data_IF_403024427417
#
_entry.id   IF_403024427417
#
_cell.length_a   1.000
_cell.length_b   1.000
_cell.length_c   1.000
_cell.angle_alpha   90.00
_cell.angle_beta   90.00
_cell.angle_gamma   90.00
#
_symmetry.space_group_name_H-M   'P 1'
#
loop_
_entity.id
_entity.type
_entity.pdbx_description
1 polymer ?
#
# COMPACT_ATOMS: atom_id res chain seq x y z
N UNK A 1 11.65 -14.69 24.95
CA UNK A 1 10.48 -14.68 23.33
C UNK A 1 10.84 -13.88 22.37
N UNK A 2 11.01 -13.57 21.47
CA UNK A 2 10.74 -13.58 20.36
C UNK A 2 9.21 -13.30 19.64
N UNK A 3 8.07 -12.57 19.82
CA UNK A 3 6.94 -13.04 18.90
C UNK A 3 6.26 -12.33 18.04
N UNK A 4 5.45 -13.05 17.44
CA UNK A 4 5.49 -12.01 16.19
C UNK A 4 5.26 -10.67 16.06
N UNK A 5 4.27 -10.15 17.19
CA UNK A 5 4.68 -8.80 17.24
C UNK A 5 5.48 -7.82 17.50
N UNK A 6 6.41 -8.44 18.52
CA UNK A 6 7.96 -7.86 18.40
C UNK A 6 8.28 -7.90 16.69
N UNK A 7 8.62 -9.42 16.31
CA UNK A 7 9.49 -9.40 14.99
C UNK A 7 8.46 -8.03 13.65
N UNK A 8 7.21 -8.35 13.55
CA UNK A 8 6.40 -7.39 13.01
C UNK A 8 6.93 -5.67 12.85
N UNK A 9 6.85 -5.56 14.17
CA UNK A 9 8.22 -4.11 14.54
C UNK A 9 8.96 -3.34 14.27
N UNK A 10 9.61 -4.47 14.74
CA UNK A 10 11.20 -4.78 14.66
C UNK A 10 11.81 -4.34 12.58
N UNK A 11 10.53 -5.10 11.99
CA UNK A 11 10.92 -4.99 10.65
C UNK A 11 10.41 -3.56 9.75
N UNK A 12 9.89 -3.05 10.37
CA UNK A 12 8.78 -1.90 10.01
C UNK A 12 10.50 -0.68 9.67
N UNK A 13 9.74 -0.04 8.47
CA UNK A 13 10.88 0.93 8.15
C UNK A 13 10.68 1.94 9.33
N UNK A 14 12.07 2.75 9.86
CA UNK A 14 11.32 4.29 10.30
C UNK A 14 11.22 5.66 9.44
N UNK A 15 10.45 5.87 9.49
CA UNK A 15 9.83 7.12 8.59
C UNK A 15 10.06 8.87 9.37
N UNK A 16 10.97 8.65 8.97
CA UNK A 16 11.42 10.37 9.56
C UNK A 16 10.92 11.50 9.45
N UNK A 17 9.84 11.98 8.48
CA UNK A 17 9.00 12.91 8.39
C UNK A 17 7.97 12.54 8.78
N UNK A 18 7.61 11.42 9.34
CA UNK A 18 6.15 11.00 10.49
C UNK A 18 6.30 11.67 11.38
N UNK A 19 6.03 13.22 12.00
CA UNK A 19 5.74 13.79 13.02
C UNK A 19 4.66 13.59 13.17
N UNK A 20 4.71 12.59 14.72
CA UNK A 20 3.36 12.02 14.86
C UNK A 20 3.44 13.11 16.04
N UNK A 21 2.69 13.68 16.33
CA UNK A 21 1.71 14.84 17.55
C UNK A 21 0.92 14.30 17.97
N UNK A 22 1.02 14.51 19.61
CA UNK A 22 -0.35 14.32 20.10
C UNK A 22 -1.83 14.93 20.26
N UNK A 23 -2.03 15.81 19.02
CA UNK A 23 -2.74 16.41 18.52
C UNK A 23 -3.69 16.01 17.40
N UNK A 24 -3.00 15.06 17.12
CA UNK A 24 -3.35 14.20 15.77
C UNK A 24 -4.49 13.47 15.91
N UNK A 25 -5.66 13.58 15.13
CA UNK A 25 -6.63 12.43 15.32
C UNK A 25 -6.07 10.70 15.35
N UNK A 26 -7.04 9.96 16.04
CA UNK A 26 -6.66 8.48 15.86
C UNK A 26 -6.29 7.86 14.60
N UNK A 27 -6.91 7.93 13.67
CA UNK A 27 -7.14 8.11 12.92
C UNK A 27 -5.31 7.93 11.70
N UNK A 28 -4.91 9.56 12.43
CA UNK A 28 -4.10 9.99 11.49
C UNK A 28 -2.38 9.24 12.17
N UNK A 29 -2.42 9.12 13.26
CA UNK A 29 -1.46 8.60 14.14
C UNK A 29 -1.77 7.11 13.81
N UNK A 30 -2.61 6.25 13.57
CA UNK A 30 -2.76 4.75 13.10
C UNK A 30 -2.11 5.06 11.55
N UNK A 31 -2.55 5.98 10.74
CA UNK A 31 -2.00 5.77 9.45
C UNK A 31 -0.43 5.92 9.03
N UNK A 32 -0.23 6.88 10.58
CA UNK A 32 1.54 7.26 10.34
C UNK A 32 2.59 6.53 11.20
N UNK A 33 1.64 5.42 12.43
CA UNK A 33 2.67 4.84 13.13
C UNK A 33 2.32 2.99 12.73
N UNK A 34 1.49 2.81 11.55
CA UNK A 34 1.06 1.40 10.69
C UNK A 34 1.24 1.53 9.69
N UNK A 35 0.05 2.36 8.76
CA UNK A 35 -0.23 2.12 7.58
C UNK A 35 0.89 2.33 6.55
N UNK A 36 1.49 3.65 6.96
CA UNK A 36 2.53 3.84 6.35
C UNK A 36 3.81 2.92 6.23
N UNK A 37 4.71 2.88 7.25
CA UNK A 37 5.62 1.95 7.60
C UNK A 37 5.33 0.37 6.94
N UNK A 38 4.08 0.05 7.38
CA UNK A 38 3.93 -0.82 6.63
C UNK A 38 4.24 -1.30 4.83
N UNK A 39 3.25 0.13 4.67
CA UNK A 39 2.90 -0.29 2.84
C UNK A 39 4.90 0.24 2.31
N UNK A 40 5.70 0.89 3.11
CA UNK A 40 6.88 1.17 2.73
C UNK A 40 7.90 0.09 2.84
N UNK A 41 7.21 -1.08 3.78
CA UNK A 41 7.48 -2.41 3.73
C UNK A 41 7.53 -3.35 2.79
N UNK A 42 6.35 -3.41 2.46
CA UNK A 42 5.41 -4.13 1.63
C UNK A 42 5.70 -3.41 -0.06
N UNK A 43 6.74 -2.38 -0.29
CA UNK A 43 6.60 -1.20 -1.71
C UNK A 43 7.00 -2.55 -3.03
N UNK A 44 8.21 -3.46 -2.70
CA UNK A 44 8.56 -4.02 -4.06
C UNK A 44 7.26 -5.46 -3.83
N UNK A 45 6.85 -5.65 -2.61
CA UNK A 45 5.58 -7.07 -3.18
C UNK A 45 3.91 -6.20 -4.06
N UNK A 46 4.11 -4.99 -3.82
CA UNK A 46 2.83 -3.90 -4.09
C UNK A 46 3.30 -3.79 -5.18
N UNK A 47 4.23 -3.73 -5.73
CA UNK A 47 4.92 -3.50 -7.23
C UNK A 47 4.47 -4.71 -8.15
N UNK A 48 5.05 -5.75 -7.36
CA UNK A 48 4.84 -7.00 -8.51
C UNK A 48 4.07 -7.58 -8.71
N UNK A 49 2.93 -7.11 -7.50
CA UNK A 49 1.32 -7.57 -7.09
C UNK A 49 0.60 -6.59 -8.70
N UNK A 50 1.21 -5.39 -8.83
CA UNK A 50 -0.02 -4.58 -9.71
C UNK A 50 0.73 -4.75 -11.24
N UNK A 51 2.23 -5.29 -11.31
CA UNK A 51 2.56 -5.83 -12.61
C UNK A 51 1.51 -6.99 -13.01
N UNK A 52 1.10 -7.88 -12.03
CA UNK A 52 0.26 -8.87 -12.62
C UNK A 52 -0.75 -8.20 -12.98
N UNK A 53 -1.24 -7.54 -12.27
CA UNK A 53 -2.17 -6.79 -12.78
C UNK A 53 -2.42 -6.38 -14.21
N UNK A 54 -1.14 -5.66 -14.13
CA UNK A 54 -1.23 -5.10 -15.57
C UNK A 54 -1.07 -6.02 -16.54
N UNK A 55 -0.56 -7.63 -16.44
CA UNK A 55 -0.52 -8.46 -17.41
C UNK A 55 -1.87 -9.20 -17.72
N UNK A 56 -2.75 -9.39 -16.69
CA UNK A 56 -3.74 -9.94 -16.49
C UNK A 56 -4.71 -8.79 -17.76
N UNK A 57 -4.89 -7.55 -17.62
CA UNK A 57 -5.14 -6.68 -18.59
C UNK A 57 -4.58 -6.12 -20.12
N UNK A 58 -4.14 -7.30 -20.46
CA UNK A 58 -3.36 -7.60 -21.74
C UNK A 58 -2.46 -6.25 -22.22
N UNK A 59 -1.56 -6.33 -20.75
CA UNK A 59 -0.27 -4.61 -21.48
C UNK A 59 -1.16 -3.92 -21.18
N UNK A 60 -1.97 -2.86 -21.61
CA UNK A 60 -2.61 -1.96 -22.50
C UNK A 60 -2.17 -0.51 -21.41
N UNK A 61 -1.81 -0.96 -20.39
CA UNK A 61 -1.24 0.14 -19.51
C UNK A 61 -0.06 0.73 -20.13
N UNK A 62 1.03 -0.04 -20.94
CA UNK A 62 2.34 0.30 -21.53
C UNK A 62 1.71 1.34 -22.65
N UNK A 63 0.49 1.25 -23.13
CA UNK A 63 0.12 1.74 -24.33
C UNK A 63 -0.26 3.30 -24.07
N UNK A 64 -0.14 3.33 -22.88
CA UNK A 64 -1.27 4.86 -22.24
C UNK A 64 0.04 5.58 -22.22
N UNK A 65 -0.28 6.97 -22.03
CA UNK A 65 0.56 8.46 -21.65
C UNK A 65 0.92 8.36 -19.90
N UNK A 66 1.39 9.12 -19.48
CA UNK A 66 2.00 9.10 -18.46
C UNK A 66 0.90 9.10 -17.69
N UNK A 67 0.35 10.09 -17.97
CA UNK A 67 -0.91 10.70 -16.96
C UNK A 67 -2.07 9.94 -17.23
N UNK A 68 -2.33 8.81 -17.96
CA UNK A 68 -3.47 7.77 -18.60
C UNK A 68 -2.77 6.70 -17.55
N UNK A 69 -1.57 6.60 -17.05
CA UNK A 69 -1.08 5.28 -16.04
C UNK A 69 -1.33 5.96 -15.44
N UNK A 70 -1.27 7.01 -14.74
CA UNK A 70 -1.74 7.25 -13.26
C UNK A 70 -2.95 7.20 -12.90
N UNK A 71 -3.88 8.14 -13.96
CA UNK A 71 -5.57 7.08 -13.59
C UNK A 71 -6.00 6.18 -13.39
N UNK A 72 -5.20 4.97 -14.70
CA UNK A 72 -5.17 3.79 -14.51
C UNK A 72 -4.81 3.04 -13.00
N UNK A 73 -4.26 3.38 -12.39
CA UNK A 73 -3.65 3.11 -11.23
C UNK A 73 -4.99 3.10 -9.70
N UNK A 74 -5.17 4.82 -10.35
CA UNK A 74 -6.17 4.71 -9.51
C UNK A 74 -7.44 4.51 -9.82
N UNK A 75 -7.89 4.07 -10.81
CA UNK A 75 -8.99 3.66 -11.65
C UNK A 75 -8.92 2.20 -11.17
N UNK A 76 -7.99 1.30 -11.15
CA UNK A 76 -7.65 0.24 -10.81
C UNK A 76 -7.95 -0.48 -8.65
N UNK A 77 -7.65 0.44 -8.72
CA UNK A 77 -7.28 0.62 -7.14
C UNK A 77 -8.92 0.62 -6.41
N UNK A 78 -9.49 1.87 -6.81
CA UNK A 78 -11.08 2.46 -6.68
C UNK A 78 -12.48 1.85 -7.42
N UNK A 79 -12.08 0.75 -8.37
CA UNK A 79 -12.94 -0.07 -8.87
C UNK A 79 -12.85 -1.36 -9.00
N UNK A 80 -11.22 -2.36 -8.77
CA UNK A 80 -11.50 -3.00 -8.92
C UNK A 80 -11.47 -3.75 -7.78
N UNK A 81 -12.47 -4.50 -7.10
CA UNK A 81 -12.90 -5.22 -5.90
C UNK A 81 -11.60 -6.16 -5.39
N UNK A 82 -11.54 -6.67 -6.18
CA UNK A 82 -10.76 -8.24 -6.26
C UNK A 82 -9.21 -7.55 -5.90
N UNK A 83 -8.81 -6.79 -6.56
CA UNK A 83 -7.61 -6.27 -6.36
C UNK A 83 -7.28 -5.24 -5.34
N UNK A 84 -8.28 -4.45 -4.79
CA UNK A 84 -8.29 -3.72 -3.77
C UNK A 84 -8.55 -4.69 -2.72
N UNK A 85 -9.14 -5.89 -2.31
CA UNK A 85 -9.51 -6.99 -1.37
C UNK A 85 -8.20 -7.83 -0.97
N UNK A 86 -7.54 -7.68 -2.10
CA UNK A 86 -6.16 -8.75 -2.21
C UNK A 86 -5.10 -7.37 -1.42
N UNK A 87 -4.76 -6.19 -1.97
CA UNK A 87 -4.16 -5.12 -1.22
C UNK A 87 -4.66 -4.69 0.40
N UNK A 88 -5.79 -5.22 0.70
CA UNK A 88 -6.28 -4.17 1.85
C UNK A 88 -5.22 -5.91 3.28
N UNK A 89 -5.46 -6.89 2.35
CA UNK A 89 -4.96 -8.25 3.10
C UNK A 89 -3.94 -8.23 3.35
N UNK A 90 -3.00 -8.13 2.44
CA UNK A 90 -1.57 -7.64 2.33
C UNK A 90 -0.85 -6.73 3.54
N UNK A 91 -1.94 -5.41 3.67
CA UNK A 91 -1.38 -4.62 4.88
C UNK A 91 -1.85 -5.20 6.06
N UNK A 92 -2.67 -5.73 6.06
CA UNK A 92 -3.88 -6.00 7.57
C UNK A 92 -2.92 -7.19 7.87
N UNK A 93 -2.19 -8.14 7.30
CA UNK A 93 -1.84 -8.89 7.52
C UNK A 93 -0.23 -8.60 8.48
N UNK A 94 0.09 -7.73 8.13
CA UNK A 94 1.19 -7.17 9.12
C UNK A 94 0.75 -6.35 10.22
N UNK A 95 -0.24 -6.24 10.46
CA UNK A 95 -1.24 -5.61 11.88
C UNK A 95 -0.44 -6.55 12.98
N UNK A 96 0.34 -6.06 13.65
CA UNK A 96 -0.18 -6.26 15.48
C UNK A 96 -1.71 -6.90 15.71
N UNK A 97 -2.10 -7.70 17.20
CA UNK A 97 -3.28 -7.78 17.14
C UNK A 97 -3.76 -6.50 17.73
N UNK A 98 -3.15 -5.88 18.68
CA UNK A 98 -3.70 -4.38 19.45
C UNK A 98 -4.04 -3.66 17.85
N UNK A 99 -2.87 -3.34 16.75
CA UNK A 99 -3.47 -2.66 16.04
C UNK A 99 -4.69 -2.88 15.04
N UNK A 100 -4.90 -4.37 15.00
CA UNK A 100 -5.91 -5.05 14.59
C UNK A 100 -7.17 -4.48 15.14
N UNK A 101 -7.20 -4.58 16.27
CA UNK A 101 -8.46 -4.22 17.32
C UNK A 101 -8.29 -2.20 17.07
N UNK A 102 -7.46 -1.73 17.35
CA UNK A 102 -7.64 -0.33 16.63
C UNK A 102 -8.79 -0.11 15.44
N UNK A 103 -8.02 -1.00 14.68
CA UNK A 103 -8.53 -0.91 13.09
C UNK A 103 -9.77 -1.37 12.77
N UNK A 104 -10.98 -2.10 13.43
CA UNK A 104 -11.80 -2.21 13.16
C UNK A 104 -12.94 -1.48 14.38
N UNK A 105 -12.64 -0.84 14.76
CA UNK A 105 -13.30 0.50 15.38
C UNK A 105 -13.59 1.42 14.58
N UNK A 106 -12.82 1.40 13.62
CA UNK A 106 -13.05 2.71 12.38
C UNK A 106 -12.47 2.23 11.04
N UNK A 107 -12.73 0.84 10.72
CA UNK A 107 -12.07 0.40 9.26
C UNK A 107 -12.46 0.88 7.95
N UNK A 108 -13.56 1.41 8.13
CA UNK A 108 -14.05 2.20 6.70
C UNK A 108 -13.11 3.46 6.07
N UNK A 109 -13.08 4.24 7.31
CA UNK A 109 -12.20 5.39 7.40
C UNK A 109 -11.08 4.79 6.88
N UNK A 110 -10.16 4.19 8.10
CA UNK A 110 -8.60 3.44 7.77
C UNK A 110 -8.41 2.66 6.63
N UNK A 111 -9.80 2.22 5.91
CA UNK A 111 -9.62 1.29 4.62
C UNK A 111 -9.33 2.64 3.43
N UNK A 112 -10.24 3.68 3.17
CA UNK A 112 -9.97 4.55 2.61
C UNK A 112 -8.24 5.20 2.53
N UNK A 113 -8.06 5.48 3.77
CA UNK A 113 -6.91 6.24 3.86
C UNK A 113 -5.69 4.87 3.30
N UNK A 114 -6.15 4.07 3.71
CA UNK A 114 -4.52 2.66 3.48
C UNK A 114 -4.88 2.61 1.98
N UNK A 115 -6.11 2.62 1.24
CA UNK A 115 -5.87 2.44 -0.07
C UNK A 115 -5.22 4.06 -0.73
N UNK A 116 -5.78 5.00 -0.25
CA UNK A 116 -4.52 6.19 -1.12
C UNK A 116 -3.71 5.79 -1.03
N UNK A 117 -2.65 5.12 0.14
CA UNK A 117 -1.62 5.64 0.29
C UNK A 117 -0.84 4.14 -0.12
N UNK A 118 -1.54 2.97 -0.99
CA UNK A 118 -0.95 2.13 -1.66
C UNK A 118 -0.88 2.82 -3.23
N UNK A 119 -2.14 3.75 -3.59
CA UNK A 119 -2.45 4.42 -4.69
C UNK A 119 -1.19 5.21 -4.89
N UNK A 120 -0.88 6.24 -4.14
CA UNK A 120 0.19 7.16 -3.89
C UNK A 120 1.55 6.45 -4.27
N UNK A 121 1.43 5.31 -3.49
CA UNK A 121 3.27 4.24 -3.65
C UNK A 121 3.19 3.95 -5.06
N UNK A 122 2.40 3.52 -5.77
CA UNK A 122 2.40 2.85 -7.02
C UNK A 122 2.72 3.66 -8.31
N UNK A 123 2.18 5.18 -7.93
CA UNK A 123 1.94 6.38 -8.71
C UNK A 123 3.68 7.24 -8.26
N UNK A 124 4.14 6.71 -7.26
CA UNK A 124 5.41 7.18 -6.95
C UNK A 124 5.86 6.28 -7.77
N UNK A 125 6.11 4.97 -7.68
CA UNK A 125 7.32 4.02 -8.14
C UNK A 125 7.03 3.82 -9.45
N UNK A 126 5.98 4.08 -10.24
CA UNK A 126 5.62 4.28 -11.43
C UNK A 126 6.12 3.90 -12.64
N UNK A 127 7.72 4.36 -12.78
CA UNK A 127 8.89 3.96 -13.66
C UNK A 127 9.35 2.62 -12.93
N UNK A 128 8.67 1.67 -12.08
CA UNK A 128 8.81 0.66 -11.41
C UNK A 128 7.48 -0.28 -12.45
N UNK A 129 7.16 0.47 -12.79
CA UNK A 129 6.12 -0.58 -13.41
C UNK A 129 5.92 -1.06 -14.61
N UNK A 130 7.22 0.18 -15.29
CA UNK A 130 7.64 -0.07 -16.52
C UNK A 130 7.59 -1.76 -16.85
N UNK A 131 7.91 -2.16 -17.87
CA UNK A 131 8.63 -3.33 -18.70
C UNK A 131 9.85 -3.12 -18.24
N UNK A 132 10.31 -4.53 -17.51
CA UNK A 132 11.89 -4.85 -17.74
C UNK A 132 11.91 -4.80 -19.19
N UNK A 133 13.01 -3.83 -19.71
CA UNK A 133 13.30 -4.03 -20.60
C UNK A 133 14.29 -4.87 -20.69
N UNK A 134 14.08 -6.79 -20.86
CA UNK A 134 15.16 -7.73 -20.92
C UNK A 134 15.91 -7.54 -21.60
N UNK A 135 17.52 -7.19 -21.49
CA UNK A 135 18.49 -6.93 -22.57
C UNK A 135 18.21 -8.23 -23.64
N UNK A 136 17.76 -8.65 -24.92
CA UNK A 136 18.11 -9.50 -25.62
C UNK A 136 19.55 -9.66 -25.87
#
# INVERSE_FOLDING_TARGET
MENRESNLLAIRPIILSAKVSENMSTDEQFQNKTIRPIAKLQNELLIEVFRNYIKKRKNTFYELSLEKRMSFIENAIQKDMKLRNSLKGMIIGQFTVNEYLLYVENSSALNKRMMNIVRERLQANIQLLERELIPT
#
